data_IF_506581209716
#
_entry.id   IF_506581209716
#
_cell.length_a   1.000
_cell.length_b   1.000
_cell.length_c   1.000
_cell.angle_alpha   90.00
_cell.angle_beta   90.00
_cell.angle_gamma   90.00
#
_symmetry.space_group_name_H-M   'P 1'
#
loop_
_entity.id
_entity.type
_entity.pdbx_description
1 polymer ?
#
# COMPACT_ATOMS: atom_id res chain seq x y z
N UNK A 1 3.02 10.58 13.76
CA UNK A 1 1.76 10.12 12.47
C UNK A 1 2.75 9.17 12.03
N UNK A 2 2.58 7.87 11.35
CA UNK A 2 3.61 6.81 10.85
C UNK A 2 2.64 6.58 9.93
N UNK A 3 3.27 6.08 8.96
CA UNK A 3 2.87 5.28 8.00
C UNK A 3 3.56 4.07 7.92
N UNK A 4 2.66 3.13 7.31
CA UNK A 4 3.25 1.60 7.23
C UNK A 4 3.30 1.42 5.50
N UNK A 5 4.28 0.53 5.75
CA UNK A 5 3.83 0.04 3.49
C UNK A 5 4.19 -1.81 3.90
N UNK A 6 4.98 -2.13 2.71
CA UNK A 6 5.36 -3.23 2.69
C UNK A 6 6.84 -3.56 2.18
N UNK A 7 7.55 -4.68 2.61
CA UNK A 7 9.13 -4.77 1.84
C UNK A 7 8.97 -5.27 0.51
N UNK A 8 9.40 -5.09 -0.32
CA UNK A 8 9.10 -4.90 -1.70
C UNK A 8 8.50 -4.46 -2.65
N UNK A 9 7.60 -3.13 -1.71
CA UNK A 9 6.81 -2.06 -2.30
C UNK A 9 7.47 -1.27 -2.92
N UNK A 10 7.14 -0.24 -3.58
CA UNK A 10 8.12 0.86 -4.46
C UNK A 10 7.12 2.05 -4.76
N UNK A 11 7.29 3.10 -3.70
CA UNK A 11 6.51 3.64 -3.63
C UNK A 11 6.99 5.35 -4.41
N UNK A 12 8.33 5.59 -5.02
CA UNK A 12 8.63 6.60 -5.97
C UNK A 12 10.13 7.04 -5.38
N UNK A 13 10.91 7.86 -5.10
CA UNK A 13 12.29 8.46 -5.23
C UNK A 13 11.97 9.64 -4.55
N UNK A 14 10.74 10.76 -4.07
CA UNK A 14 11.04 11.43 -3.68
C UNK A 14 11.21 11.39 -2.03
N UNK A 15 11.85 12.23 -1.13
CA UNK A 15 12.34 11.22 0.58
C UNK A 15 11.47 10.88 0.85
N UNK A 16 9.91 11.04 0.99
CA UNK A 16 9.10 10.65 1.82
C UNK A 16 8.36 8.79 0.61
N UNK A 17 8.43 9.53 -0.13
CA UNK A 17 8.20 8.01 -1.00
C UNK A 17 9.40 6.99 -0.82
N UNK A 18 10.60 7.87 -0.79
CA UNK A 18 11.53 6.69 -1.03
C UNK A 18 11.61 6.10 0.66
N UNK A 19 11.19 6.40 1.60
CA UNK A 19 11.01 6.20 3.19
C UNK A 19 9.62 4.90 3.50
N UNK A 20 8.58 5.05 2.43
CA UNK A 20 7.14 4.62 2.20
C UNK A 20 8.18 3.04 1.70
N UNK A 21 9.26 3.07 0.38
CA UNK A 21 9.86 2.25 -0.61
C UNK A 21 10.45 0.88 0.27
N UNK A 22 9.92 -0.58 0.30
CA UNK A 22 10.29 -0.96 0.74
C UNK A 22 11.81 -2.02 0.14
N UNK A 23 12.07 -1.21 -0.53
CA UNK A 23 13.34 -2.19 -1.59
C UNK A 23 14.21 -1.35 -0.88
N UNK A 24 15.07 -1.99 0.49
CA UNK A 24 16.08 -2.04 1.02
C UNK A 24 17.51 -1.19 0.45
N UNK A 25 17.67 -2.32 -0.65
CA UNK A 25 19.32 -1.56 -1.50
C UNK A 25 19.19 -0.13 -2.08
N UNK A 26 18.04 0.37 -1.97
CA UNK A 26 18.05 2.25 -2.50
C UNK A 26 17.92 2.94 -1.41
N UNK A 27 17.98 2.04 -0.05
CA UNK A 27 18.00 3.29 1.37
C UNK A 27 18.97 4.33 1.49
N UNK A 28 20.41 3.46 1.40
CA UNK A 28 21.47 4.25 1.65
C UNK A 28 21.89 5.13 0.91
N UNK A 29 21.42 5.87 -0.48
CA UNK A 29 21.51 7.14 -1.40
C UNK A 29 20.37 7.88 -0.56
N UNK A 30 19.51 7.60 0.60
CA UNK A 30 18.72 9.02 0.79
C UNK A 30 18.68 8.70 2.47
N UNK A 31 19.42 8.34 3.45
CA UNK A 31 19.96 8.53 4.60
C UNK A 31 20.23 10.35 4.85
N UNK A 32 19.62 10.42 5.96
CA UNK A 32 19.22 9.91 6.76
C UNK A 32 17.05 9.79 6.30
N UNK A 33 17.09 8.80 6.56
CA UNK A 33 15.39 8.46 6.38
C UNK A 33 14.42 9.30 7.19
N UNK A 34 13.30 9.93 6.83
CA UNK A 34 12.33 11.07 7.87
C UNK A 34 11.96 9.20 8.47
N UNK A 35 12.05 9.56 9.89
CA UNK A 35 11.25 8.77 10.89
C UNK A 35 9.77 8.14 10.77
N UNK A 36 9.20 7.24 11.61
CA UNK A 36 7.79 6.85 11.72
C UNK A 36 7.19 6.78 10.10
N UNK A 37 8.11 5.60 9.29
CA UNK A 37 7.97 4.80 8.49
C UNK A 37 8.36 3.72 8.53
N UNK A 38 7.05 2.15 8.34
CA UNK A 38 7.65 1.11 8.97
C UNK A 38 7.39 0.23 7.96
N UNK A 39 7.81 -0.93 7.49
CA UNK A 39 7.46 -2.03 6.67
C UNK A 39 6.54 -3.11 7.19
N UNK A 40 6.02 -4.03 6.28
CA UNK A 40 6.12 -4.94 6.77
C UNK A 40 5.87 -6.41 5.67
N UNK A 41 5.85 -7.67 6.35
CA UNK A 41 6.36 -8.71 5.15
C UNK A 41 4.97 -8.57 3.92
N UNK A 42 5.95 -8.60 2.81
CA UNK A 42 4.56 -8.49 1.45
C UNK A 42 3.99 -10.10 1.56
N UNK A 43 2.85 -10.18 0.87
CA UNK A 43 2.37 -11.02 0.21
C UNK A 43 2.84 -11.78 -0.63
N UNK A 44 4.05 -12.34 -0.55
CA UNK A 44 4.99 -13.03 -1.76
C UNK A 44 5.11 -14.57 -1.29
N UNK A 45 4.13 -14.95 -2.19
CA UNK A 45 3.66 -17.17 -1.98
C UNK A 45 5.49 -17.63 -1.85
N UNK A 46 6.48 -17.14 -2.25
CA UNK A 46 7.41 -17.90 -2.31
C UNK A 46 8.28 -17.78 -0.71
N UNK A 47 8.02 -16.37 -0.26
CA UNK A 47 8.99 -16.31 0.32
C UNK A 47 8.65 -15.45 2.34
N UNK A 48 6.94 -15.54 2.11
CA UNK A 48 6.41 -15.85 3.28
C UNK A 48 6.17 -16.92 3.85
N UNK A 49 6.68 -17.05 5.18
CA UNK A 49 6.11 -18.51 5.22
C UNK A 49 4.68 -18.29 6.95
N UNK A 50 3.65 -18.75 6.21
CA UNK A 50 2.54 -18.51 7.32
C UNK A 50 2.78 -19.70 8.21
N UNK A 51 1.89 -19.16 9.44
CA UNK A 51 2.12 -20.27 10.67
C UNK A 51 0.76 -21.28 10.42
N UNK A 52 1.41 -22.72 10.42
CA UNK A 52 0.24 -23.79 10.10
C UNK A 52 -1.03 -23.68 10.75
N UNK A 53 -1.70 -22.75 11.75
CA UNK A 53 -2.59 -22.83 12.48
C UNK A 53 -3.45 -21.49 11.19
N UNK A 54 -3.09 -20.35 10.37
CA UNK A 54 -3.50 -19.50 9.97
C UNK A 54 -4.62 -20.13 8.66
N UNK A 55 -5.90 -19.43 8.79
CA UNK A 55 -6.80 -19.61 7.89
C UNK A 55 -6.41 -19.76 6.45
N UNK A 56 -5.50 -18.95 6.42
CA UNK A 56 -4.85 -18.50 4.58
C UNK A 56 -3.48 -17.95 4.68
N UNK A 57 -2.39 -17.99 3.36
CA UNK A 57 -1.28 -17.30 3.55
C UNK A 57 -1.74 -16.14 3.37
N UNK A 58 -3.32 -15.35 2.32
CA UNK A 58 -2.95 -14.38 2.46
C UNK A 58 -3.85 -13.57 3.54
N UNK A 59 -4.71 -14.34 4.30
CA UNK A 59 -5.20 -13.21 5.86
C UNK A 59 -3.82 -13.49 6.58
N UNK A 60 -2.59 -14.69 7.16
CA UNK A 60 -1.65 -14.97 7.52
C UNK A 60 -0.84 -13.20 7.58
N UNK A 61 -0.64 -12.68 5.79
CA UNK A 61 -0.02 -12.36 5.32
C UNK A 61 -0.35 -10.37 6.19
N UNK A 62 -1.66 -10.49 5.99
CA UNK A 62 -2.62 -9.36 6.43
C UNK A 62 -2.64 -8.71 7.92
N UNK A 63 -2.49 -10.25 8.70
CA UNK A 63 -2.89 -9.93 9.68
C UNK A 63 -1.09 -9.10 10.48
N UNK A 64 0.13 -9.20 9.58
CA UNK A 64 1.14 -8.35 9.73
C UNK A 64 0.90 -7.03 10.02
N UNK A 65 -0.43 -6.37 9.51
CA UNK A 65 -0.24 -5.12 9.34
C UNK A 65 -1.71 -4.82 10.54
N UNK A 66 -1.73 -5.49 11.07
CA UNK A 66 -2.87 -5.41 12.08
C UNK A 66 -1.71 -5.25 13.68
N UNK A 67 -0.12 -6.49 13.70
CA UNK A 67 0.42 -6.82 14.46
C UNK A 67 1.66 -5.13 14.76
N UNK A 68 1.31 -4.93 13.50
CA UNK A 68 2.54 -3.72 13.28
C UNK A 68 1.70 -2.43 13.64
N UNK A 69 0.30 -2.30 13.93
CA UNK A 69 -0.57 -1.16 14.04
C UNK A 69 -0.28 -1.10 15.29
N UNK A 70 -0.80 -2.21 15.84
CA UNK A 70 -0.28 -2.65 17.80
C UNK A 70 1.12 -2.19 18.38
N UNK A 71 1.67 -2.45 17.41
CA UNK A 71 3.23 -2.32 18.05
C UNK A 71 3.51 -0.71 18.02
N UNK A 72 3.02 -0.32 16.76
CA UNK A 72 3.24 1.30 17.13
C UNK A 72 2.16 2.33 18.05
N UNK A 73 1.32 1.84 18.21
CA UNK A 73 -0.03 2.51 19.09
C UNK A 73 -0.88 2.85 17.79
N UNK A 74 -2.37 2.08 17.85
CA UNK A 74 -3.10 2.72 16.41
C UNK A 74 -3.18 3.98 16.44
N UNK A 75 -3.30 4.76 17.38
CA UNK A 75 -3.94 6.30 17.68
C UNK A 75 -2.59 6.96 16.57
N UNK A 76 -1.41 6.40 16.39
CA UNK A 76 -0.22 7.04 15.91
C UNK A 76 0.00 6.53 14.52
N UNK A 77 -1.18 5.47 14.35
CA UNK A 77 -0.55 5.18 12.36
C UNK A 77 -1.73 6.06 11.35
N UNK A 78 -0.97 6.54 10.72
CA UNK A 78 -2.38 7.66 9.96
C UNK A 78 -2.75 6.73 8.72
N UNK A 79 -1.92 6.18 7.94
CA UNK A 79 -1.71 5.18 7.02
C UNK A 79 -1.10 3.87 6.44
N UNK A 80 -1.89 3.14 5.66
CA UNK A 80 -1.29 2.11 5.33
C UNK A 80 -1.16 1.75 3.31
N UNK A 81 -0.21 2.11 2.51
CA UNK A 81 0.33 2.40 1.44
C UNK A 81 0.53 0.88 1.06
N UNK A 82 -0.01 0.63 -0.17
CA UNK A 82 0.16 -0.72 -1.15
C UNK A 82 -0.13 -0.70 -2.61
N UNK A 83 0.75 -1.21 -3.38
CA UNK A 83 0.12 -1.67 -4.58
C UNK A 83 -0.69 -2.59 -4.63
N UNK A 84 -1.68 -2.55 -5.65
CA UNK A 84 -2.35 -4.00 -6.15
C UNK A 84 -1.42 -5.00 -6.05
N UNK A 85 -0.68 -4.67 -7.14
CA UNK A 85 0.70 -5.84 -7.51
C UNK A 85 1.42 -5.06 -7.25
N UNK A 86 2.61 -5.66 -6.30
CA UNK A 86 3.80 -4.71 -6.21
C UNK A 86 4.57 -5.23 -7.73
N UNK A 87 4.84 -3.98 -8.90
CA UNK A 87 5.71 -4.49 -9.72
C UNK A 87 6.72 -4.41 -9.68
N UNK A 88 7.51 -3.78 -8.81
CA UNK A 88 9.04 -3.39 -8.99
C UNK A 88 9.82 -4.03 -7.72
N UNK A 89 8.82 -5.03 -6.89
CA UNK A 89 9.43 -5.77 -6.04
C UNK A 89 9.43 -7.31 -7.00
N UNK A 90 9.17 -6.85 -7.90
CA UNK A 90 9.13 -8.86 -8.69
C UNK A 90 7.56 -9.25 -9.37
N UNK A 91 6.76 -8.21 -9.28
CA UNK A 91 5.51 -8.98 -9.70
C UNK A 91 5.10 -9.28 -9.03
N UNK A 92 4.91 -9.15 -7.70
CA UNK A 92 4.45 -10.02 -6.48
C UNK A 92 2.85 -9.43 -6.59
N UNK A 93 1.67 -10.80 -6.63
CA UNK A 93 0.33 -10.70 -6.85
C UNK A 93 0.42 -11.47 -5.52
N UNK A 94 -1.10 -11.04 -4.39
CA UNK A 94 -1.14 -10.79 -3.39
C UNK A 94 -2.81 -12.10 -3.48
N UNK A 95 -2.84 -12.85 -2.54
CA UNK A 95 -4.18 -13.81 -2.63
C UNK A 95 -5.33 -12.87 -2.92
N UNK A 96 -6.14 -13.97 -2.80
CA UNK A 96 -7.65 -13.32 -3.10
C UNK A 96 -8.29 -12.72 -1.76
N UNK A 97 -7.97 -13.32 -0.69
CA UNK A 97 -8.28 -12.85 0.54
C UNK A 97 -7.72 -11.72 1.34
N UNK A 98 -6.06 -11.21 0.83
CA UNK A 98 -5.32 -10.63 1.35
C UNK A 98 -5.76 -9.48 1.65
N UNK A 99 -6.34 -8.72 0.52
CA UNK A 99 -6.69 -7.24 0.86
C UNK A 99 -8.04 -7.10 1.05
N UNK A 100 -8.79 -7.89 1.05
CA UNK A 100 -10.34 -7.86 1.96
C UNK A 100 -10.11 -7.87 3.74
N UNK A 101 -9.31 -8.89 4.00
CA UNK A 101 -8.43 -8.53 5.70
C UNK A 101 -8.19 -7.25 5.68
N UNK A 102 -6.59 -6.79 4.94
CA UNK A 102 -5.90 -5.24 4.87
C UNK A 102 -7.17 -4.26 4.96
N UNK A 103 -8.62 -4.31 4.28
CA UNK A 103 -9.70 -3.33 4.46
C UNK A 103 -10.50 -3.48 5.89
N UNK A 104 -10.80 -4.93 6.49
CA UNK A 104 -11.30 -5.06 7.55
C UNK A 104 -10.33 -4.01 8.73
N UNK A 105 -8.83 -4.78 8.66
CA UNK A 105 -7.98 -4.00 9.63
C UNK A 105 -7.59 -2.57 9.56
N UNK A 106 -7.96 -2.03 8.43
CA UNK A 106 -7.56 -0.40 8.13
C UNK A 106 -9.42 0.16 8.99
N UNK A 107 -10.03 -0.33 8.56
CA UNK A 107 -11.29 -0.17 9.45
C UNK A 107 -11.80 -0.08 10.53
N UNK A 108 -10.71 -1.20 11.51
CA UNK A 108 -11.17 -1.33 12.68
C UNK A 108 -10.29 -0.51 13.30
N UNK A 109 -9.49 0.20 12.81
CA UNK A 109 -7.90 0.70 13.55
C UNK A 109 -8.31 2.27 13.11
N UNK A 110 -9.10 2.93 12.41
CA UNK A 110 -8.80 3.92 11.44
C UNK A 110 -7.93 4.57 10.84
N UNK A 111 -7.50 3.67 9.98
CA UNK A 111 -6.27 4.04 9.10
C UNK A 111 -6.44 3.80 7.88
N UNK A 112 -6.27 4.84 7.27
CA UNK A 112 -6.63 5.05 5.94
C UNK A 112 -5.72 3.87 4.51
N UNK A 113 -6.60 3.38 4.24
CA UNK A 113 -6.04 2.75 2.92
C UNK A 113 -5.54 3.61 1.87
N UNK A 114 -4.57 3.26 1.30
CA UNK A 114 -3.64 4.10 0.02
C UNK A 114 -3.33 2.87 -0.52
N UNK A 115 -4.04 3.27 -1.79
CA UNK A 115 -3.88 1.93 -2.82
C UNK A 115 -2.94 2.61 -4.11
N UNK A 116 -1.72 2.16 -4.05
CA UNK A 116 -0.17 2.97 -5.14
C UNK A 116 -0.99 1.83 -6.69
N UNK A 117 -1.74 2.65 -7.18
CA UNK A 117 -2.03 2.46 -8.39
C UNK A 117 -1.46 3.03 -9.62
N UNK A 118 0.09 3.46 -9.51
CA UNK A 118 0.75 3.82 -10.49
C UNK A 118 1.30 2.94 -11.42
N UNK A 119 1.79 1.47 -11.31
CA UNK A 119 1.81 0.62 -12.63
C UNK A 119 0.37 -0.23 -12.45
N UNK A 120 -0.78 -0.70 -11.83
CA UNK A 120 -1.79 -0.98 -11.97
C UNK A 120 -3.03 -0.54 -12.42
N UNK A 121 -3.27 0.83 -12.49
CA UNK A 121 -4.33 1.56 -12.75
C UNK A 121 -4.26 1.45 -14.23
N UNK A 122 -5.06 2.23 -14.90
CA UNK A 122 -5.89 2.88 -15.98
C UNK A 122 -5.82 1.08 -17.27
N UNK A 123 -6.13 0.18 -16.77
CA UNK A 123 -6.43 -1.25 -17.50
C UNK A 123 -5.58 -1.71 -17.42
N UNK A 124 -3.92 -1.63 -16.58
CA UNK A 124 -3.21 -2.56 -16.83
C UNK A 124 -3.14 -3.97 -16.45
N UNK A 125 -4.13 -3.95 -15.53
CA UNK A 125 -4.83 -5.44 -15.13
C UNK A 125 -5.95 -5.90 -15.72
N UNK A 126 -6.96 -5.29 -16.78
CA UNK A 126 -7.51 -6.27 -17.15
C UNK A 126 -9.09 -4.87 -16.60
N UNK A 127 -8.87 -4.02 -15.15
CA UNK A 127 -9.78 -3.60 -14.73
C UNK A 127 -9.57 -2.04 -14.84
N UNK A 128 -10.49 -0.63 -14.36
CA UNK A 128 -9.51 0.61 -14.11
C UNK A 128 -8.55 0.75 -13.30
N UNK A 129 -8.70 0.12 -12.02
CA UNK A 129 -7.78 0.34 -11.53
C UNK A 129 -7.54 -1.10 -10.49
N UNK A 130 -6.55 -1.49 -10.45
CA UNK A 130 -5.79 -3.12 -9.72
C UNK A 130 -7.06 -3.15 -8.66
N UNK A 131 -7.08 -2.43 -7.66
CA UNK A 131 -7.52 -3.25 -6.47
C UNK A 131 -9.13 -3.51 -7.19
N UNK A 132 -9.78 -2.93 -7.83
CA UNK A 132 -11.13 -3.89 -7.97
C UNK A 132 -10.81 -5.62 -8.34
N UNK A 133 -10.09 -5.99 -8.32
CA UNK A 133 -9.89 -7.62 -8.31
C UNK A 133 -10.68 -8.01 -7.11
N UNK A 134 -10.02 -7.27 -5.92
CA UNK A 134 -10.22 -7.90 -4.82
C UNK A 134 -11.65 -7.43 -4.07
N UNK A 135 -12.64 -6.15 -5.10
CA UNK A 135 -13.88 -5.75 -4.59
C UNK A 135 -13.61 -4.84 -3.71
N UNK A 136 -12.34 -4.13 -3.39
CA UNK A 136 -12.25 -3.35 -2.05
C UNK A 136 -12.13 -1.78 -2.78
N UNK A 137 -12.30 -0.89 -1.73
CA UNK A 137 -12.20 0.26 -2.05
C UNK A 137 -11.43 1.23 -1.23
N UNK A 138 -10.25 1.71 -1.91
CA UNK A 138 -9.45 2.59 -0.63
C UNK A 138 -10.06 3.74 -0.60
N UNK A 139 -9.43 4.62 0.41
CA UNK A 139 -9.89 5.76 0.81
C UNK A 139 -8.71 6.99 -0.07
N UNK A 140 -7.70 6.62 -0.37
CA UNK A 140 -7.08 7.05 -1.28
C UNK A 140 -6.65 6.64 -2.80
N UNK A 141 -6.34 6.89 -3.97
CA UNK A 141 -5.66 6.05 -5.09
C UNK A 141 -4.88 7.36 -5.62
N UNK A 142 -3.46 6.96 -5.48
CA UNK A 142 -2.05 7.72 -6.05
C UNK A 142 -1.56 6.67 -7.57
N UNK A 143 -1.80 7.51 -8.72
CA UNK A 143 -1.75 7.09 -9.85
C UNK A 143 -0.70 8.33 -10.86
N UNK A 144 0.07 7.68 -12.06
CA UNK A 144 0.94 7.89 -13.02
C UNK A 144 1.32 7.13 -13.91
N UNK A 145 2.07 7.56 -15.19
CA UNK A 145 1.96 6.62 -15.79
C UNK A 145 0.96 6.61 -16.85
N UNK A 146 0.31 5.07 -16.93
CA UNK A 146 -0.82 4.54 -17.64
C UNK A 146 -1.43 5.71 -17.66
N UNK A 147 -1.69 6.69 -16.97
CA UNK A 147 -2.73 7.69 -17.19
C UNK A 147 -2.88 9.33 -18.44
N UNK A 148 -1.23 8.85 -18.72
CA UNK A 148 -1.42 9.48 -20.17
C UNK A 148 -0.39 8.83 -21.07
N UNK A 149 -0.83 7.20 -21.24
CA UNK A 149 -0.52 6.50 -22.37
C UNK A 149 1.51 6.83 -22.73
N UNK A 150 2.03 7.34 -21.04
CA UNK A 150 3.53 8.15 -21.80
C UNK A 150 3.62 9.12 -22.39
N UNK A 151 2.59 9.43 -22.67
CA UNK A 151 3.05 10.91 -23.84
C UNK A 151 3.18 12.28 -23.34
N UNK A 152 2.94 12.57 -22.03
CA UNK A 152 3.12 13.34 -20.85
C UNK A 152 3.66 13.16 -19.35
N UNK A 153 4.56 14.19 -18.72
CA UNK A 153 4.54 13.52 -17.02
C UNK A 153 3.23 13.96 -16.48
N UNK A 154 2.51 13.51 -15.80
CA UNK A 154 1.18 13.14 -14.89
C UNK A 154 1.18 12.23 -13.73
N UNK A 155 0.96 12.45 -12.75
CA UNK A 155 0.26 12.48 -11.90
C UNK A 155 -0.53 12.63 -11.53
N UNK A 156 -1.42 11.96 -10.12
CA UNK A 156 -2.58 12.26 -9.41
C UNK A 156 -2.81 11.66 -8.39
N UNK A 157 -4.00 12.27 -6.92
CA UNK A 157 -4.23 11.52 -6.14
C UNK A 157 -5.67 11.79 -6.02
N UNK A 158 -6.28 10.88 -6.23
CA UNK A 158 -8.15 10.50 -5.69
C UNK A 158 -8.33 10.32 -4.11
N UNK A 159 -9.10 11.12 -4.15
CA UNK A 159 -9.82 10.90 -2.51
C UNK A 159 -11.07 10.50 -2.23
N UNK A 160 -11.64 9.90 -0.92
CA UNK A 160 -12.41 9.67 -0.62
C UNK A 160 -13.48 11.35 -0.75
N UNK A 161 -14.82 10.62 -0.84
CA UNK A 161 -15.56 12.11 -0.63
C UNK A 161 -16.08 12.75 0.89
N UNK A 162 -15.33 11.74 2.05
CA UNK A 162 -15.31 11.98 3.19
C UNK A 162 -13.36 12.71 3.33
N UNK A 163 -12.78 12.69 2.99
CA UNK A 163 -11.17 12.99 2.75
C UNK A 163 -11.39 14.35 2.15
N UNK A 164 -11.92 14.80 1.08
CA UNK A 164 -12.21 15.92 -0.02
C UNK A 164 -12.86 16.87 1.19
N UNK A 165 -13.87 16.49 1.79
CA UNK A 165 -14.73 17.08 2.60
C UNK A 165 -14.04 17.93 3.68
N UNK A 166 -13.26 17.26 4.55
CA UNK A 166 -11.99 17.83 5.64
C UNK A 166 -11.29 18.50 4.75
N UNK A 167 -10.47 18.57 3.54
CA UNK A 167 -9.80 18.89 2.77
C UNK A 167 -10.24 20.65 2.47
N UNK A 168 -11.48 20.63 2.10
CA UNK A 168 -12.58 21.60 2.12
C UNK A 168 -12.39 22.40 2.85
N UNK A 169 -12.85 21.91 4.23
CA UNK A 169 -13.08 22.60 4.91
C UNK A 169 -11.81 23.28 6.13
N UNK A 170 -10.80 22.61 5.59
CA UNK A 170 -9.92 23.10 6.40
C UNK A 170 -9.16 24.30 5.88
#
# INVERSE_FOLDING_TARGET
>A
TKVISRIWGYHGVTWAAMCATGISTYWPMFEPRIPGFFHIPGPYPYLYEAPDDAPSQGIAAANELEKKILEEGADTVAMFIAEPVQGAGGVIVPQDDYFKRIREICDQYEVLLVSDEVITGFGRTGRMFGLEHWGVQPDLIQFAKAITSGYFPLGGIGVSDEIAKVMNDS
#
